data_IF_471542958891
#
_entry.id   IF_471542958891
#
_cell.length_a   1.000
_cell.length_b   1.000
_cell.length_c   1.000
_cell.angle_alpha   90.00
_cell.angle_beta   90.00
_cell.angle_gamma   90.00
#
_symmetry.space_group_name_H-M   'P 1'
#
loop_
_entity.id
_entity.type
_entity.pdbx_description
1 polymer ?
#
# COMPACT_ATOMS: atom_id res chain seq x y z
N UNK A 1 -19.84 11.83 -6.22
CA UNK A 1 -18.33 10.97 -6.25
C UNK A 1 -18.78 9.22 -6.16
N UNK A 2 -18.16 8.80 -6.44
CA UNK A 2 -18.73 7.18 -6.27
C UNK A 2 -17.95 6.55 -5.44
N UNK A 3 -18.90 5.70 -4.55
CA UNK A 3 -17.94 5.23 -3.46
C UNK A 3 -17.39 3.99 -3.82
N UNK A 4 -17.67 3.56 -4.71
CA UNK A 4 -16.94 2.48 -5.84
C UNK A 4 -15.50 2.80 -6.31
N UNK A 5 -16.14 4.21 -6.76
CA UNK A 5 -14.07 4.87 -7.23
C UNK A 5 -13.26 4.85 -5.64
N UNK A 6 -13.76 5.44 -4.81
CA UNK A 6 -12.73 5.61 -3.20
C UNK A 6 -12.35 3.76 -3.08
N UNK A 7 -13.30 2.73 -2.66
CA UNK A 7 -13.39 1.59 -2.59
C UNK A 7 -12.00 0.78 -3.10
N UNK A 8 -11.79 1.14 -4.72
CA UNK A 8 -11.08 0.58 -5.53
C UNK A 8 -9.74 1.41 -5.48
N UNK A 9 -9.60 2.83 -5.01
CA UNK A 9 -8.57 3.49 -4.96
C UNK A 9 -8.36 2.60 -3.34
N UNK A 10 -8.26 2.58 -2.65
CA UNK A 10 -8.57 2.04 -1.39
C UNK A 10 -7.49 0.62 -1.40
N UNK A 11 -8.48 -0.28 -2.01
CA UNK A 11 -7.93 -1.63 -2.15
C UNK A 11 -6.59 -1.75 -3.00
N UNK A 12 -6.33 -1.11 -4.27
CA UNK A 12 -5.11 -0.95 -4.95
C UNK A 12 -3.97 -0.29 -3.72
N UNK A 13 -4.43 0.51 -3.32
CA UNK A 13 -3.34 1.37 -2.03
C UNK A 13 -2.94 0.20 -1.08
N UNK A 14 -3.69 -0.44 -0.60
CA UNK A 14 -3.57 -1.91 0.19
C UNK A 14 -3.09 -2.86 -0.02
N UNK A 15 -2.86 -3.26 -1.63
CA UNK A 15 -1.87 -3.75 -1.63
C UNK A 15 -0.61 -3.85 -2.11
N UNK A 16 -0.51 -2.46 -2.48
CA UNK A 16 0.82 -2.04 -3.02
C UNK A 16 1.73 -1.55 -1.83
N UNK A 17 1.04 -0.62 -0.61
CA UNK A 17 1.10 -0.75 0.63
C UNK A 17 1.89 -2.31 1.32
N UNK A 18 1.23 -3.02 1.39
CA UNK A 18 1.36 -4.31 1.64
C UNK A 18 2.85 -4.80 1.16
N UNK A 19 2.31 -5.12 -0.17
CA UNK A 19 3.77 -5.50 -0.84
C UNK A 19 5.13 -4.63 -0.88
N UNK A 20 5.01 -3.18 -0.84
CA UNK A 20 6.18 -2.57 -0.59
C UNK A 20 6.72 -2.72 1.01
N UNK A 21 5.47 -2.96 1.62
CA UNK A 21 6.23 -2.41 3.19
C UNK A 21 6.85 -4.74 3.43
N UNK A 22 6.24 -5.01 2.88
CA UNK A 22 6.86 -6.77 2.74
C UNK A 22 8.66 -6.73 2.06
N UNK A 23 8.41 -6.14 1.07
CA UNK A 23 9.95 -6.29 0.59
C UNK A 23 10.83 -5.13 0.89
N UNK A 24 10.73 -4.43 1.13
CA UNK A 24 11.38 -3.20 1.80
C UNK A 24 11.81 -3.86 3.29
N UNK A 25 11.37 -4.70 4.25
CA UNK A 25 11.67 -5.65 5.53
C UNK A 25 12.41 -6.89 4.95
N UNK A 26 12.21 -6.83 3.66
CA UNK A 26 12.95 -8.07 3.61
C UNK A 26 14.68 -7.77 2.79
N UNK A 27 14.51 -7.05 2.33
CA UNK A 27 15.43 -6.25 1.83
C UNK A 27 16.45 -5.50 3.15
N UNK A 28 16.01 -4.75 4.24
CA UNK A 28 16.40 -4.66 5.60
C UNK A 28 17.10 -5.70 6.09
N UNK A 29 16.57 -6.93 6.11
CA UNK A 29 17.56 -8.37 6.24
C UNK A 29 17.92 -9.09 5.67
N UNK A 30 19.13 -8.54 4.78
CA UNK A 30 19.45 -8.91 3.43
C UNK A 30 19.14 -9.63 2.52
N UNK A 31 17.57 -10.16 1.82
CA UNK A 31 16.87 -10.71 1.05
C UNK A 31 17.33 -9.84 -0.12
N UNK A 32 16.64 -10.07 -0.95
CA UNK A 32 16.35 -10.08 -3.00
C UNK A 32 15.07 -9.71 -3.26
N UNK A 33 15.15 -8.88 -3.63
CA UNK A 33 13.72 -8.32 -4.70
C UNK A 33 13.82 -8.82 -5.64
N UNK A 34 12.56 -9.46 -6.16
CA UNK A 34 12.30 -9.99 -7.27
C UNK A 34 11.42 -9.48 -8.11
N UNK A 35 10.82 -9.64 -9.01
CA UNK A 35 9.61 -9.14 -9.76
C UNK A 35 9.51 -8.02 -9.72
N UNK A 36 9.97 -6.72 -9.93
CA UNK A 36 10.00 -5.30 -9.95
C UNK A 36 9.34 -4.89 -8.09
N UNK A 37 9.56 -6.04 -7.47
CA UNK A 37 9.60 -5.55 -5.75
C UNK A 37 7.72 -6.32 -5.26
N UNK A 38 7.63 -7.45 -6.25
CA UNK A 38 6.69 -8.29 -5.52
C UNK A 38 6.73 -9.24 -4.87
N UNK A 39 7.89 -9.62 -5.03
CA UNK A 39 8.45 -11.32 -4.55
C UNK A 39 10.28 -10.91 -3.33
N UNK A 40 9.98 -11.56 -2.53
CA UNK A 40 11.86 -11.55 -2.20
C UNK A 40 11.94 -12.81 -1.60
N UNK A 41 13.38 -13.08 -2.13
CA UNK A 41 13.94 -14.10 -1.91
C UNK A 41 15.02 -13.73 -1.00
N UNK A 42 15.36 -15.01 -0.21
CA UNK A 42 16.24 -15.07 0.37
C UNK A 42 15.93 -14.75 2.33
N UNK A 43 15.00 -14.46 2.39
CA UNK A 43 14.54 -14.35 3.73
C UNK A 43 12.99 -14.27 4.29
N UNK A 44 12.80 -14.69 5.06
CA UNK A 44 11.35 -14.75 6.04
C UNK A 44 10.71 -13.49 5.73
N UNK A 45 9.59 -13.49 5.29
CA UNK A 45 8.62 -12.09 4.90
C UNK A 45 7.96 -11.84 6.29
N UNK A 46 8.21 -10.32 6.10
CA UNK A 46 7.66 -9.73 7.56
C UNK A 46 6.16 -10.04 7.53
N UNK A 47 5.03 -10.60 6.83
CA UNK A 47 3.93 -10.65 6.88
C UNK A 47 3.96 -11.86 8.05
N UNK A 48 4.92 -12.78 8.42
CA UNK A 48 5.19 -14.03 9.18
C UNK A 48 5.54 -13.31 10.59
N UNK A 49 5.88 -12.05 10.78
CA UNK A 49 6.53 -11.39 11.84
C UNK A 49 5.76 -10.09 12.04
N UNK A 50 4.28 -9.45 11.44
CA UNK A 50 3.49 -8.78 10.99
C UNK A 50 2.61 -8.55 12.34
N UNK A 51 3.31 -7.52 13.72
CA UNK A 51 2.56 -7.14 14.31
C UNK A 51 1.03 -6.52 14.20
N UNK A 52 -0.30 -6.53 14.50
CA UNK A 52 -1.47 -6.21 14.70
C UNK A 52 -1.22 -4.09 14.10
N UNK A 53 -0.31 -3.77 15.15
CA UNK A 53 -0.25 -2.49 14.52
C UNK A 53 0.59 -1.95 13.07
N UNK A 54 1.05 -3.38 12.27
CA UNK A 54 1.70 -2.81 10.99
C UNK A 54 0.18 -2.73 10.44
N UNK A 55 -0.59 -3.47 10.63
CA UNK A 55 -1.87 -3.74 9.47
C UNK A 55 -2.70 -2.48 10.20
N UNK A 56 -2.52 -2.26 11.07
CA UNK A 56 -3.59 -0.80 11.27
C UNK A 56 -3.11 0.43 10.22
N UNK A 57 -1.49 0.35 10.24
CA UNK A 57 -1.11 1.25 9.75
C UNK A 57 -1.36 1.50 8.35
N UNK A 58 -0.93 0.35 7.75
CA UNK A 58 -1.75 -0.01 6.09
C UNK A 58 -2.89 0.62 5.71
N UNK A 59 -3.80 0.33 6.53
CA UNK A 59 -5.21 0.36 6.75
C UNK A 59 -5.30 2.20 7.01
N UNK A 60 -4.78 2.65 7.70
CA UNK A 60 -4.48 4.00 7.71
C UNK A 60 -4.60 4.54 6.55
N UNK A 61 -3.16 4.28 5.91
CA UNK A 61 -2.25 5.51 5.23
C UNK A 61 -3.08 5.09 3.90
N UNK A 62 -3.41 3.49 3.60
CA UNK A 62 -4.56 3.04 2.24
C UNK A 62 -5.74 4.00 2.51
N UNK A 63 -6.41 4.14 3.37
CA UNK A 63 -7.50 5.19 3.74
C UNK A 63 -7.42 6.75 3.59
N UNK A 64 -5.97 7.03 4.10
CA UNK A 64 -5.36 8.61 3.66
C UNK A 64 -5.06 8.67 2.35
N UNK A 65 -4.66 8.36 1.47
CA UNK A 65 -4.25 7.79 -0.12
C UNK A 65 -5.80 7.51 -0.82
N UNK A 66 -6.34 7.26 -0.41
CA UNK A 66 -7.92 6.93 -0.50
C UNK A 66 -8.38 8.49 -0.78
N UNK A 67 -8.39 9.07 0.52
CA UNK A 67 -9.56 10.55 0.69
C UNK A 67 -8.73 11.24 0.21
N UNK A 68 -7.03 11.24 -0.17
CA UNK A 68 -6.73 12.48 -1.15
C UNK A 68 -6.31 12.52 -2.38
N UNK A 69 -6.37 11.06 -3.03
CA UNK A 69 -6.36 10.78 -4.52
C UNK A 69 -8.20 11.56 -4.71
N UNK A 70 -9.37 11.29 -4.01
CA UNK A 70 -10.73 11.63 -4.17
C UNK A 70 -10.41 13.12 -4.38
N UNK A 71 -10.09 13.85 -3.30
CA UNK A 71 -9.63 15.39 -2.90
C UNK A 71 -9.46 16.30 -4.19
N UNK A 72 -8.06 15.51 -4.84
CA UNK A 72 -7.28 15.82 -6.20
C UNK A 72 -7.99 15.87 -7.29
N UNK A 73 -8.55 14.61 -7.46
CA UNK A 73 -9.61 14.09 -8.66
C UNK A 73 -10.89 15.52 -8.63
N UNK A 74 -11.23 16.25 -7.26
CA UNK A 74 -12.62 16.95 -7.19
C UNK A 74 -11.67 18.17 -7.48
N UNK A 75 -10.60 18.77 -7.28
CA UNK A 75 -10.19 19.80 -7.63
C UNK A 75 -9.62 19.88 -8.94
N UNK A 76 -9.15 19.17 -9.49
CA UNK A 76 -9.02 18.55 -11.02
C UNK A 76 -9.97 18.62 -11.86
N UNK A 77 -11.26 18.21 -11.31
CA UNK A 77 -12.70 18.53 -12.05
C UNK A 77 -13.55 19.76 -12.07
N UNK A 78 -12.60 20.53 -11.33
CA UNK A 78 -13.14 21.89 -10.52
C UNK A 78 -12.64 22.89 -11.58
N UNK A 79 -11.16 22.40 -11.97
CA UNK A 79 -10.73 23.10 -12.81
C UNK A 79 -10.62 23.47 -14.39
N UNK A 80 -11.21 22.50 -14.69
CA UNK A 80 -11.86 22.34 -16.02
C UNK A 80 -13.05 22.00 -16.19
#
# INVERSE_FOLDING_TARGET
>A
MNKVFSMVIFIASFFSLYSFFGVDACLDVGGSAQNLGFKCDGAAPLYETATFTFWILIVLLSAFLARMCTKVFVMLKNRF
#
